data_IF_173658606053
#
_entry.id   IF_173658606053
#
_cell.length_a   1.000
_cell.length_b   1.000
_cell.length_c   1.000
_cell.angle_alpha   90.00
_cell.angle_beta   90.00
_cell.angle_gamma   90.00
#
_symmetry.space_group_name_H-M   'P 1'
#
loop_
_entity.id
_entity.type
_entity.pdbx_description
1 polymer ?
#
# COMPACT_ATOMS: atom_id res chain seq x y z
N UNK A 1 0.38 7.04 -1.43
CA UNK A 1 0.06 8.22 -0.57
C UNK A 1 1.06 8.73 0.11
N UNK A 2 2.37 8.72 -0.25
CA UNK A 2 3.95 9.35 -0.35
C UNK A 2 3.57 10.54 -1.20
N UNK A 3 2.85 10.33 -2.35
CA UNK A 3 3.29 11.17 -3.12
C UNK A 3 3.31 12.92 -3.01
N UNK A 4 1.99 13.19 -2.44
CA UNK A 4 1.86 14.98 -1.76
C UNK A 4 3.63 15.12 -1.30
N UNK A 5 3.66 14.04 0.03
CA UNK A 5 4.62 14.56 0.75
C UNK A 5 6.42 14.61 0.10
N UNK A 6 6.32 13.91 -1.14
CA UNK A 6 7.65 13.77 -2.00
C UNK A 6 7.54 15.08 -2.66
N UNK A 7 6.42 15.74 -3.27
CA UNK A 7 6.30 16.38 -4.14
C UNK A 7 6.43 17.58 -3.22
N UNK A 8 5.78 18.28 -1.85
CA UNK A 8 5.93 19.09 -1.40
C UNK A 8 7.17 19.70 -0.85
N UNK A 9 8.66 18.50 -1.04
CA UNK A 9 9.56 18.45 -0.16
C UNK A 9 10.61 19.10 -1.67
N UNK A 10 11.20 20.44 -1.25
CA UNK A 10 12.18 21.06 -2.25
C UNK A 10 13.31 20.49 -2.37
N UNK A 11 14.19 19.86 -1.67
CA UNK A 11 15.27 18.89 -1.78
C UNK A 11 15.11 17.94 -2.62
N UNK A 12 13.68 17.10 -2.94
CA UNK A 12 14.24 15.52 -3.72
C UNK A 12 12.88 15.83 -4.75
N UNK A 13 11.95 17.10 -4.47
CA UNK A 13 10.81 16.46 -5.73
C UNK A 13 11.37 16.82 -7.25
N UNK A 14 12.12 17.46 -7.57
CA UNK A 14 12.67 17.09 -8.66
C UNK A 14 14.06 16.35 -9.24
N UNK A 15 14.05 15.33 -8.20
CA UNK A 15 15.56 14.65 -8.52
C UNK A 15 14.77 13.14 -8.25
N UNK A 16 13.49 13.01 -8.15
CA UNK A 16 12.46 11.35 -8.27
C UNK A 16 11.86 11.76 -9.64
N UNK A 17 11.09 9.99 -9.67
CA UNK A 17 9.64 10.12 -10.48
C UNK A 17 9.46 8.87 -10.02
N UNK A 18 8.39 7.85 -10.82
CA UNK A 18 7.79 6.84 -10.54
C UNK A 18 8.40 5.96 -11.51
N UNK A 19 8.98 4.80 -11.37
CA UNK A 19 8.74 3.69 -12.32
C UNK A 19 8.38 2.73 -12.01
N UNK A 20 7.67 1.14 -12.98
CA UNK A 20 7.42 0.01 -12.86
C UNK A 20 8.60 -0.61 -11.69
N UNK A 21 7.92 -1.33 -11.01
CA UNK A 21 8.54 -2.56 -10.23
C UNK A 21 9.61 -3.61 -11.33
N UNK A 22 10.51 -3.65 -11.07
CA UNK A 22 11.19 -4.76 -12.01
C UNK A 22 10.40 -5.97 -11.68
N UNK A 23 10.96 -7.08 -12.86
CA UNK A 23 10.34 -8.07 -12.35
C UNK A 23 11.34 -9.03 -12.20
N UNK A 24 11.12 -9.95 -11.32
CA UNK A 24 11.92 -10.57 -10.60
C UNK A 24 11.51 -12.49 -11.13
N UNK A 25 12.89 -13.18 -11.34
CA UNK A 25 12.82 -14.09 -12.36
C UNK A 25 11.47 -14.42 -13.10
N UNK A 26 11.48 -13.34 -14.16
CA UNK A 26 10.24 -13.17 -15.35
C UNK A 26 9.04 -12.97 -14.65
N UNK A 27 8.55 -13.27 -13.22
CA UNK A 27 7.52 -12.97 -12.61
C UNK A 27 7.37 -11.24 -12.13
N UNK A 28 5.74 -11.08 -12.65
CA UNK A 28 5.90 -9.30 -12.62
C UNK A 28 4.46 -9.48 -11.63
N UNK A 29 4.51 -8.76 -10.12
CA UNK A 29 3.98 -9.24 -9.25
C UNK A 29 3.73 -7.86 -8.52
N UNK A 30 2.47 -7.03 -7.57
CA UNK A 30 2.78 -6.07 -6.85
C UNK A 30 2.20 -6.38 -5.65
N UNK A 31 1.65 -5.53 -4.82
CA UNK A 31 1.30 -5.69 -3.43
C UNK A 31 0.33 -4.46 -3.71
N UNK A 32 -1.03 -4.64 -3.11
CA UNK A 32 -2.19 -3.83 -2.96
C UNK A 32 -2.64 -4.14 -1.43
N UNK A 33 -2.91 -2.84 -0.80
CA UNK A 33 -3.27 -2.69 0.20
C UNK A 33 -4.91 -2.19 0.12
N UNK A 34 -6.36 -2.44 0.83
CA UNK A 34 -7.08 -1.19 0.69
C UNK A 34 -7.58 -0.83 1.88
N UNK A 35 -7.70 0.34 1.90
CA UNK A 35 -8.40 1.17 3.18
C UNK A 35 -9.56 1.34 3.21
N UNK A 36 -10.60 0.65 4.20
CA UNK A 36 -11.80 1.12 4.68
C UNK A 36 -12.42 2.08 5.27
N UNK A 37 -13.89 2.34 5.17
CA UNK A 37 -13.90 3.39 5.94
C UNK A 37 -15.15 2.55 7.22
N UNK A 38 -15.10 2.88 8.44
CA UNK A 38 -15.30 2.52 9.41
C UNK A 38 -16.26 3.11 10.32
N UNK A 39 -17.39 2.85 11.03
CA UNK A 39 -18.33 3.99 11.93
C UNK A 39 -17.95 3.29 13.13
N UNK A 40 -17.04 4.23 14.20
CA UNK A 40 -16.79 4.00 15.83
C UNK A 40 -18.42 3.57 16.27
N UNK A 41 -18.67 2.31 17.03
CA UNK A 41 -19.35 1.59 17.74
C UNK A 41 -20.37 2.45 18.86
N UNK A 42 -19.31 3.52 19.55
CA UNK A 42 -19.63 4.28 20.92
C UNK A 42 -20.24 5.26 20.40
N UNK A 43 -20.42 5.32 18.22
CA UNK A 43 -20.79 7.10 18.08
C UNK A 43 -22.26 7.27 18.32
N UNK A 44 -22.45 8.49 18.43
CA UNK A 44 -23.92 9.09 19.05
C UNK A 44 -24.79 9.44 17.84
N UNK A 45 -24.18 9.15 16.92
CA UNK A 45 -24.37 9.46 15.38
C UNK A 45 -24.66 8.77 14.57
N UNK A 46 -24.80 7.33 15.05
CA UNK A 46 -24.68 6.24 13.95
C UNK A 46 -25.07 6.23 12.79
N UNK A 47 -26.28 6.97 12.22
CA UNK A 47 -26.95 7.09 11.04
C UNK A 47 -26.18 7.88 10.37
N UNK A 48 -26.24 9.50 10.70
CA UNK A 48 -25.40 9.86 10.24
C UNK A 48 -23.47 9.71 9.53
N UNK A 49 -23.19 8.88 10.40
CA UNK A 49 -21.55 8.42 10.12
C UNK A 49 -21.90 7.34 9.18
N UNK A 50 -22.80 6.57 9.28
CA UNK A 50 -22.57 5.34 8.55
C UNK A 50 -23.22 5.76 6.59
N UNK A 51 -24.08 6.80 6.73
CA UNK A 51 -24.51 7.95 5.29
C UNK A 51 -23.14 8.26 4.89
N UNK A 52 -22.40 9.29 5.87
CA UNK A 52 -21.10 9.30 5.25
C UNK A 52 -20.07 8.58 5.04
N UNK A 53 -19.93 7.00 6.06
CA UNK A 53 -18.53 6.27 5.17
C UNK A 53 -19.18 5.94 4.16
N UNK A 54 -20.64 5.75 3.24
CA UNK A 54 -21.15 5.41 2.35
C UNK A 54 -21.22 5.71 0.93
N UNK A 55 -21.14 7.76 1.64
CA UNK A 55 -20.85 8.42 0.47
C UNK A 55 -19.82 8.86 0.07
N UNK A 56 -18.31 7.97 1.29
CA UNK A 56 -16.93 8.23 0.61
C UNK A 56 -16.84 7.00 -0.13
N UNK A 57 -17.56 6.13 -0.35
CA UNK A 57 -17.62 5.03 -1.26
C UNK A 57 -18.28 5.29 -2.42
N UNK A 58 -18.97 6.79 -2.56
CA UNK A 58 -19.48 7.09 -4.32
C UNK A 58 -18.56 7.58 -5.15
N UNK A 59 -18.86 7.91 -6.42
CA UNK A 59 -17.92 7.79 -6.92
C UNK A 59 -17.59 9.24 -7.21
N UNK A 60 -18.34 9.97 -6.80
CA UNK A 60 -18.02 11.74 -6.55
C UNK A 60 -16.98 11.86 -5.55
N UNK A 61 -17.16 11.08 -4.04
CA UNK A 61 -16.15 11.16 -2.92
C UNK A 61 -14.39 10.63 -3.32
N UNK A 62 -15.06 9.33 -4.53
CA UNK A 62 -13.67 8.69 -4.78
C UNK A 62 -12.83 9.48 -6.38
N UNK A 63 -13.61 10.47 -6.92
CA UNK A 63 -13.11 11.24 -7.83
C UNK A 63 -12.61 12.52 -7.00
N UNK A 64 -12.68 12.73 -5.83
CA UNK A 64 -12.41 13.94 -5.10
C UNK A 64 -11.09 13.30 -4.39
N UNK A 65 -10.82 12.27 -3.75
CA UNK A 65 -9.67 11.67 -3.39
C UNK A 65 -8.68 11.15 -4.57
N UNK A 66 -9.01 10.44 -5.85
CA UNK A 66 -8.06 10.49 -6.57
C UNK A 66 -7.39 11.69 -7.15
N UNK A 67 -8.41 12.87 -7.14
CA UNK A 67 -7.62 14.03 -7.90
C UNK A 67 -6.73 14.58 -6.90
N UNK A 68 -6.54 14.45 -5.66
CA UNK A 68 -5.63 14.24 -4.61
C UNK A 68 -4.15 13.90 -4.99
N UNK A 69 -3.99 12.41 -5.53
CA UNK A 69 -2.96 12.13 -5.73
C UNK A 69 -2.72 11.11 -4.59
N UNK A 70 -3.17 11.50 -3.61
CA UNK A 70 -3.31 10.45 -1.95
C UNK A 70 -3.40 8.97 -2.25
N UNK A 71 -4.72 8.64 -2.61
CA UNK A 71 -4.89 6.87 -3.38
C UNK A 71 -5.96 6.88 -4.32
N UNK A 72 -5.14 5.71 -4.81
CA UNK A 72 -5.56 4.87 -6.09
C UNK A 72 -7.36 4.63 -5.73
N UNK A 73 -8.21 5.16 -6.35
CA UNK A 73 -9.67 4.41 -6.28
C UNK A 73 -9.92 3.27 -5.97
N UNK A 74 -10.74 2.86 -5.57
CA UNK A 74 -11.72 1.51 -5.25
C UNK A 74 -12.34 1.22 -6.33
N UNK A 75 -12.89 2.24 -7.21
CA UNK A 75 -13.55 2.09 -8.30
C UNK A 75 -12.91 2.48 -9.64
N UNK A 76 -12.83 1.65 -10.50
CA UNK A 76 -12.06 1.30 -12.00
C UNK A 76 -12.16 2.67 -12.27
N UNK A 77 -13.45 3.60 -12.70
CA UNK A 77 -14.01 4.35 -13.57
C UNK A 77 -13.21 5.79 -13.21
N UNK A 78 -13.12 5.65 -11.42
CA UNK A 78 -11.90 6.74 -10.92
C UNK A 78 -10.49 6.88 -10.83
N UNK A 79 -10.11 5.60 -10.84
CA UNK A 79 -8.59 5.02 -11.04
C UNK A 79 -7.69 6.13 -11.89
N UNK A 80 -8.11 6.43 -12.89
CA UNK A 80 -7.16 7.50 -13.80
C UNK A 80 -7.04 9.08 -13.48
N UNK A 81 -7.91 9.08 -12.20
CA UNK A 81 -8.11 10.43 -11.88
C UNK A 81 -6.28 10.39 -10.77
N UNK A 82 -5.99 9.55 -10.42
CA UNK A 82 -4.77 9.71 -9.54
C UNK A 82 -3.85 9.35 -10.53
N UNK A 83 -3.64 8.68 -11.67
CA UNK A 83 -2.74 8.43 -12.73
C UNK A 83 -2.53 10.18 -13.35
N UNK A 84 -3.77 11.02 -13.22
CA UNK A 84 -3.47 11.85 -13.98
C UNK A 84 -3.17 13.69 -13.03
N UNK A 85 -3.55 13.06 -11.63
CA UNK A 85 -2.97 13.82 -10.85
C UNK A 85 -1.78 14.74 -10.43
N UNK A 86 -0.72 13.95 -11.57
CA UNK A 86 0.28 14.88 -11.63
C UNK A 86 1.27 14.71 -13.43
N UNK A 87 1.39 16.16 -13.69
CA UNK A 87 2.02 16.14 -14.97
C UNK A 87 3.46 16.12 -14.94
N UNK A 88 4.28 15.52 -13.71
CA UNK A 88 5.38 15.84 -13.35
C UNK A 88 5.61 14.12 -13.21
N UNK A 89 5.39 13.59 -12.23
CA UNK A 89 5.51 11.98 -12.02
C UNK A 89 4.61 10.89 -13.00
N UNK A 90 5.18 9.92 -13.26
CA UNK A 90 4.59 9.10 -14.13
C UNK A 90 4.14 8.16 -13.25
N UNK A 91 2.57 8.78 -12.26
CA UNK A 91 1.81 7.98 -11.58
C UNK A 91 0.97 6.61 -12.00
N UNK A 92 0.65 7.02 -13.78
CA UNK A 92 0.65 5.65 -14.18
C UNK A 92 0.98 4.51 -13.73
N UNK A 93 2.18 4.24 -13.21
CA UNK A 93 2.58 2.84 -13.33
C UNK A 93 2.15 2.08 -11.71
N UNK A 94 1.93 3.08 -11.41
CA UNK A 94 0.80 2.25 -10.15
C UNK A 94 -0.41 1.75 -10.12
N UNK A 95 -1.32 2.00 -11.57
CA UNK A 95 -2.34 1.48 -11.94
C UNK A 95 -2.38 0.68 -12.77
N UNK A 96 -1.00 0.56 -13.25
CA UNK A 96 -0.86 -0.59 -14.68
C UNK A 96 -0.78 -1.34 -14.09
N UNK A 97 -0.29 -2.68 -13.21
CA UNK A 97 -0.26 -3.42 -12.70
C UNK A 97 -1.20 -3.91 -11.52
N UNK A 98 -2.44 -3.46 -11.38
CA UNK A 98 -3.25 -3.36 -10.30
C UNK A 98 -4.16 -4.87 -10.31
N UNK A 99 -4.24 -5.46 -11.67
CA UNK A 99 -4.51 -7.13 -11.65
C UNK A 99 -3.94 -8.24 -11.89
N UNK A 100 -2.35 -7.97 -11.43
CA UNK A 100 -1.08 -8.51 -11.12
C UNK A 100 -0.76 -8.57 -9.70
N UNK A 101 -1.65 -7.65 -8.35
CA UNK A 101 -1.43 -6.88 -7.39
C UNK A 101 -2.28 -8.34 -6.28
N UNK A 102 -1.63 -8.91 -5.27
CA UNK A 102 -1.77 -9.69 -3.87
C UNK A 102 -2.04 -8.82 -2.71
N UNK A 103 -2.97 -9.23 -2.34
CA UNK A 103 -2.94 -8.38 -1.24
C UNK A 103 -1.86 -8.86 -0.08
N UNK A 104 -0.81 -7.83 1.10
CA UNK A 104 -0.51 -8.79 1.68
C UNK A 104 -1.28 -10.00 2.72
N UNK A 105 -0.57 -10.93 3.45
CA UNK A 105 -0.86 -11.94 3.53
C UNK A 105 -1.38 -11.45 5.20
N UNK A 106 -2.77 -12.11 5.35
CA UNK A 106 -3.87 -11.71 6.50
C UNK A 106 -3.81 -13.17 7.38
N UNK A 107 -3.31 -12.53 8.69
CA UNK A 107 -3.45 -13.91 9.52
C UNK A 107 -3.63 -13.32 11.15
N UNK A 108 -3.98 -13.51 12.19
CA UNK A 108 -4.02 -12.76 13.63
C UNK A 108 -2.45 -12.66 13.75
N UNK A 109 -2.97 -11.11 14.28
CA UNK A 109 -1.24 -10.21 14.96
C UNK A 109 -0.83 -10.07 13.39
N UNK A 110 -0.92 -10.36 12.45
CA UNK A 110 -0.03 -9.91 11.17
C UNK A 110 0.89 -8.74 11.08
N UNK A 111 0.57 -7.90 11.89
CA UNK A 111 1.52 -6.68 12.64
C UNK A 111 2.69 -7.36 13.10
N UNK A 112 2.47 -8.49 13.49
CA UNK A 112 4.09 -8.90 13.96
C UNK A 112 4.55 -9.56 12.69
N UNK A 113 3.67 -10.09 12.66
CA UNK A 113 4.26 -10.59 11.05
C UNK A 113 5.32 -9.52 10.05
N UNK A 114 4.74 -8.65 9.72
CA UNK A 114 5.33 -7.63 9.19
C UNK A 114 6.67 -6.96 9.61
N UNK A 115 6.31 -6.73 10.84
CA UNK A 115 7.39 -6.70 11.82
C UNK A 115 8.61 -7.23 11.80
N UNK A 116 8.60 -8.79 11.83
CA UNK A 116 9.72 -9.56 11.36
C UNK A 116 10.32 -9.54 9.88
N UNK A 117 9.34 -9.47 9.20
CA UNK A 117 9.34 -9.02 7.50
C UNK A 117 10.66 -7.84 7.26
N UNK A 118 10.32 -6.16 8.15
CA UNK A 118 11.23 -5.94 8.21
C UNK A 118 12.18 -5.82 8.84
N UNK A 119 12.34 -6.25 9.86
CA UNK A 119 13.89 -6.40 10.96
C UNK A 119 14.94 -7.68 9.92
N UNK A 120 14.34 -8.16 9.38
CA UNK A 120 15.12 -9.60 8.68
C UNK A 120 15.51 -8.29 7.37
N UNK A 121 15.31 -7.59 6.43
CA UNK A 121 15.36 -6.75 5.66
C UNK A 121 16.36 -6.04 5.93
N UNK A 122 15.92 -5.14 7.60
CA UNK A 122 17.09 -3.93 8.01
C UNK A 122 18.33 -4.96 7.86
N UNK A 123 18.44 -6.07 8.63
CA UNK A 123 19.72 -6.58 8.67
C UNK A 123 20.80 -6.55 7.65
N UNK A 124 19.79 -7.47 6.52
CA UNK A 124 20.54 -7.33 4.92
C UNK A 124 20.60 -6.15 4.57
N UNK A 125 19.81 -5.11 4.34
CA UNK A 125 20.28 -3.40 4.41
C UNK A 125 21.41 -3.15 4.78
N UNK A 126 21.74 -3.06 5.87
CA UNK A 126 22.31 -3.05 7.01
C UNK A 126 24.24 -3.69 6.73
N UNK A 127 23.85 -4.30 5.96
CA UNK A 127 25.13 -5.68 5.62
C UNK A 127 25.47 -6.58 7.18
N UNK A 128 24.46 -6.27 8.04
CA UNK A 128 24.60 -7.33 9.58
C UNK A 128 24.72 -8.81 8.76
N UNK A 129 23.55 -8.90 8.12
CA UNK A 129 23.67 -10.43 7.13
C UNK A 129 23.16 -10.65 5.82
N UNK A 130 24.05 -11.68 5.24
CA UNK A 130 23.27 -11.71 4.13
C UNK A 130 21.66 -11.97 3.45
N UNK A 131 21.55 -11.38 2.45
CA UNK A 131 19.87 -11.33 2.16
C UNK A 131 19.46 -13.05 2.13
N UNK A 132 19.92 -14.05 1.49
CA UNK A 132 20.38 -15.26 1.79
C UNK A 132 20.10 -16.04 3.43
N UNK A 133 20.65 -15.39 4.31
CA UNK A 133 20.23 -15.98 5.49
C UNK A 133 19.66 -14.88 6.09
N UNK A 134 19.14 -13.76 6.33
CA UNK A 134 17.96 -12.66 6.66
C UNK A 134 16.81 -14.20 6.40
N UNK A 135 16.43 -14.10 5.08
CA UNK A 135 15.69 -14.71 4.25
C UNK A 135 15.24 -16.28 4.95
N UNK A 136 16.55 -16.88 5.32
CA UNK A 136 16.46 -18.33 5.86
C UNK A 136 15.82 -18.34 7.51
N UNK A 137 16.26 -17.59 7.98
CA UNK A 137 15.99 -17.18 9.34
C UNK A 137 14.84 -16.26 9.75
N UNK A 138 14.19 -15.62 8.68
CA UNK A 138 12.66 -15.14 8.31
C UNK A 138 11.79 -16.20 8.51
N UNK A 139 11.95 -17.03 7.16
CA UNK A 139 10.81 -17.74 7.25
C UNK A 139 10.75 -19.19 8.04
N UNK A 140 11.78 -19.66 9.07
CA UNK A 140 11.60 -20.51 10.00
C UNK A 140 10.97 -19.63 11.20
N UNK A 141 11.23 -18.48 11.75
CA UNK A 141 10.44 -17.77 12.88
C UNK A 141 8.79 -17.44 11.90
N UNK A 142 8.92 -16.95 10.58
CA UNK A 142 7.39 -16.98 10.46
C UNK A 142 6.53 -17.87 10.45
N UNK A 143 7.58 -19.10 10.10
CA UNK A 143 6.45 -20.55 9.89
C UNK A 143 6.04 -21.20 11.21
N UNK A 144 7.04 -21.16 12.54
CA UNK A 144 6.61 -20.63 13.65
C UNK A 144 5.51 -19.65 14.11
N UNK A 145 5.23 -18.70 14.01
CA UNK A 145 4.77 -17.60 14.36
C UNK A 145 3.44 -17.63 13.36
N UNK A 146 3.10 -18.19 12.44
CA UNK A 146 1.70 -18.78 11.46
C UNK A 146 1.35 -20.39 11.62
N UNK A 147 2.04 -20.54 12.32
CA UNK A 147 1.80 -21.99 13.07
C UNK A 147 0.44 -22.06 14.04
N UNK A 148 0.93 -21.05 14.70
CA UNK A 148 0.18 -20.31 16.45
C UNK A 148 -0.70 -18.94 16.09
N UNK A 149 -0.88 -18.23 15.00
CA UNK A 149 -2.10 -17.25 14.60
C UNK A 149 -2.93 -17.54 13.02
N UNK A 150 -3.18 -18.60 13.03
CA UNK A 150 -3.65 -19.13 11.63
C UNK A 150 -5.14 -18.66 11.90
#
# INVERSE_FOLDING_TARGET
>A
YMVPEYTSNDNIKDKIDCVELPSFNGVDTNCINGLGFAVYEGSKNKEAATDFAIWLSSKEAMDIQGNTGVVISARNESQELFAKSSDKYALAVYTAHTDKAYPLPVCKNAAQLYDMESKALQKAYSGEESLAEACKALKTEADAFLAKNQ
#
